data_IF_076595504638
#
_entry.id   IF_076595504638
#
_cell.length_a   1.000
_cell.length_b   1.000
_cell.length_c   1.000
_cell.angle_alpha   90.00
_cell.angle_beta   90.00
_cell.angle_gamma   90.00
#
_symmetry.space_group_name_H-M   'P 1'
#
loop_
_entity.id
_entity.type
_entity.pdbx_description
1 polymer ?
#
# COMPACT_ATOMS: atom_id res chain seq x y z
N UNK A 1 -12.46 2.27 -2.06
CA UNK A 1 -11.18 2.50 -1.39
C UNK A 1 -10.26 2.28 -2.48
N UNK A 2 -10.29 1.54 -3.28
CA UNK A 2 -9.21 1.31 -4.60
C UNK A 2 -9.03 2.90 -5.41
N UNK A 3 -10.22 2.85 -5.97
CA UNK A 3 -9.99 4.24 -6.57
C UNK A 3 -9.31 5.58 -6.02
N UNK A 4 -9.95 5.86 -4.83
CA UNK A 4 -9.95 6.86 -3.94
C UNK A 4 -8.08 6.65 -2.88
N UNK A 5 -7.15 5.67 -2.97
CA UNK A 5 -6.12 5.14 -3.21
C UNK A 5 -5.30 5.67 -3.95
N UNK A 6 -5.44 5.33 -5.46
CA UNK A 6 -5.11 6.13 -6.72
C UNK A 6 -5.44 7.62 -6.74
N UNK A 7 -6.29 8.30 -6.58
CA UNK A 7 -6.52 9.54 -5.95
C UNK A 7 -5.31 10.05 -5.04
N UNK A 8 -5.03 9.47 -4.21
CA UNK A 8 -3.76 9.70 -3.82
C UNK A 8 -2.91 9.78 -3.59
N UNK A 9 -2.92 8.39 -4.24
CA UNK A 9 -1.18 8.79 -5.29
C UNK A 9 -1.00 9.18 -6.45
N UNK A 10 -1.85 9.69 -7.20
CA UNK A 10 -2.07 10.76 -8.18
C UNK A 10 -1.34 11.69 -7.64
N UNK A 11 -2.15 12.59 -6.59
CA UNK A 11 -1.94 14.17 -5.88
C UNK A 11 -0.71 13.81 -5.74
N UNK A 12 -0.15 12.77 -4.82
CA UNK A 12 1.21 12.50 -4.41
C UNK A 12 2.07 12.75 -5.05
N UNK A 13 2.28 12.16 -6.57
CA UNK A 13 3.03 12.02 -7.56
C UNK A 13 3.00 13.78 -7.90
N UNK A 14 2.00 14.22 -8.65
CA UNK A 14 1.55 15.63 -9.02
C UNK A 14 2.41 16.24 -7.77
N UNK A 15 2.34 16.22 -6.52
CA UNK A 15 2.74 17.74 -5.71
C UNK A 15 4.09 16.61 -5.09
N UNK A 16 5.21 15.98 -5.36
CA UNK A 16 6.15 15.76 -5.12
C UNK A 16 7.18 16.25 -6.04
N UNK A 17 6.41 16.54 -7.36
CA UNK A 17 7.25 17.14 -8.31
C UNK A 17 7.42 18.50 -8.63
N UNK A 18 6.84 19.23 -7.37
CA UNK A 18 7.05 20.73 -6.98
C UNK A 18 8.42 21.29 -7.31
N UNK A 19 9.30 22.20 -7.74
CA UNK A 19 10.14 22.20 -7.59
C UNK A 19 10.72 23.13 -6.45
N UNK A 20 12.10 23.13 -6.07
CA UNK A 20 12.13 23.91 -5.07
C UNK A 20 11.74 25.61 -4.86
N UNK A 21 11.68 25.69 -3.59
CA UNK A 21 11.42 27.38 -3.53
C UNK A 21 11.71 28.05 -2.04
N UNK A 22 11.82 29.21 -1.96
CA UNK A 22 12.60 29.87 -0.64
C UNK A 22 11.92 29.69 0.22
N UNK A 23 10.61 28.75 0.82
CA UNK A 23 10.07 28.03 1.94
C UNK A 23 10.35 26.57 2.15
N UNK A 24 10.78 26.33 1.12
CA UNK A 24 11.28 24.68 0.61
C UNK A 24 12.62 25.04 -0.44
N UNK A 25 13.71 24.62 0.31
CA UNK A 25 14.77 25.20 -0.67
C UNK A 25 15.39 23.15 -0.67
N UNK A 26 15.02 22.48 -0.36
CA UNK A 26 15.26 21.30 -0.52
C UNK A 26 13.83 20.33 -1.74
N UNK A 27 12.89 21.32 -1.72
CA UNK A 27 12.19 20.61 -2.67
C UNK A 27 10.61 20.10 -2.22
N UNK A 28 9.62 19.58 -3.01
CA UNK A 28 8.63 19.01 -2.09
C UNK A 28 8.73 17.24 -2.23
N UNK A 29 9.59 16.70 -2.66
CA UNK A 29 9.53 15.06 -2.78
C UNK A 29 8.95 14.70 -1.33
N UNK A 30 9.33 14.97 -0.35
CA UNK A 30 8.84 13.96 0.46
C UNK A 30 7.36 14.39 0.58
N UNK A 31 6.20 15.29 0.30
CA UNK A 31 4.71 14.96 0.03
C UNK A 31 4.85 14.15 -0.50
N UNK A 32 5.12 13.40 -1.23
CA UNK A 32 4.37 11.63 -1.41
C UNK A 32 4.31 11.16 -0.61
N UNK A 33 5.29 10.83 0.53
CA UNK A 33 5.55 10.09 1.80
C UNK A 33 4.36 10.78 2.47
N UNK A 34 4.08 11.75 2.71
CA UNK A 34 2.99 11.99 3.53
C UNK A 34 1.70 12.02 2.76
N UNK A 35 1.73 12.28 1.95
CA UNK A 35 -0.09 11.10 1.09
C UNK A 35 0.13 9.76 1.12
N UNK A 36 1.01 8.94 1.08
CA UNK A 36 1.28 8.10 1.39
C UNK A 36 0.65 7.23 2.75
N UNK A 37 1.28 8.20 3.59
CA UNK A 37 0.67 7.88 4.93
C UNK A 37 -0.87 8.21 5.29
N UNK A 38 -1.43 9.29 4.21
CA UNK A 38 -2.54 9.58 4.12
C UNK A 38 -3.39 8.75 3.67
N UNK A 39 -3.23 8.13 2.66
CA UNK A 39 -3.97 6.92 1.87
C UNK A 39 -4.26 5.68 3.07
N UNK A 40 -2.79 4.99 3.48
CA UNK A 40 -2.86 4.19 4.88
C UNK A 40 -3.83 4.25 5.58
N UNK A 41 -3.56 5.68 6.21
CA UNK A 41 -5.09 5.88 7.36
C UNK A 41 -6.07 5.75 6.54
N UNK A 42 -6.96 6.26 5.02
CA UNK A 42 -7.84 6.04 4.52
C UNK A 42 -8.26 4.62 4.38
N UNK A 43 -7.48 3.80 3.76
CA UNK A 43 -7.74 2.10 4.19
C UNK A 43 -8.20 1.79 5.69
N UNK A 44 -7.24 2.37 6.42
CA UNK A 44 -7.51 1.47 7.97
C UNK A 44 -9.00 2.08 8.44
N UNK A 45 -9.23 3.26 8.12
CA UNK A 45 -10.75 3.80 8.77
C UNK A 45 -11.67 3.34 7.58
N UNK A 46 -11.49 3.76 6.57
CA UNK A 46 -12.69 3.38 5.59
C UNK A 46 -12.59 1.97 5.04
N UNK A 47 -11.92 1.22 5.53
CA UNK A 47 -11.59 -0.44 5.02
C UNK A 47 -11.73 -1.02 6.09
N UNK A 48 -10.53 -1.10 7.08
CA UNK A 48 -10.49 -1.84 8.22
C UNK A 48 -12.28 -1.81 9.16
N UNK A 49 -11.96 -0.44 9.57
CA UNK A 49 -12.87 0.01 11.09
C UNK A 49 -14.60 -0.14 10.00
N UNK A 50 -14.56 0.13 8.41
CA UNK A 50 -16.42 -0.20 8.30
C UNK A 50 -16.36 -1.94 7.79
N UNK A 51 -15.01 -2.88 8.00
CA UNK A 51 -15.69 -4.41 7.76
C UNK A 51 -15.62 -4.75 9.38
N UNK A 52 -14.87 -3.86 10.33
CA UNK A 52 -15.30 -4.50 11.66
C UNK A 52 -16.20 -4.21 12.41
N UNK A 53 -16.96 -3.39 11.66
CA UNK A 53 -18.66 -2.57 12.14
C UNK A 53 -19.27 -3.50 11.26
N UNK A 54 -19.00 -3.49 9.80
CA UNK A 54 -19.97 -4.55 9.09
C UNK A 54 -20.48 -6.20 9.59
N UNK A 55 -19.03 -6.58 10.40
CA UNK A 55 -19.10 -7.56 10.95
C UNK A 55 -19.75 -7.83 12.53
N UNK A 56 -19.38 -7.00 12.90
CA UNK A 56 -19.80 -6.87 14.73
C UNK A 56 -21.61 -6.56 14.49
N UNK A 57 -21.98 -5.78 13.09
CA UNK A 57 -23.76 -5.29 12.68
C UNK A 57 -23.86 -6.53 12.26
N UNK A 58 -23.34 -7.70 11.58
CA UNK A 58 -23.99 -8.80 10.94
C UNK A 58 -24.41 -9.88 12.23
N UNK A 59 -23.44 -10.06 13.34
CA UNK A 59 -23.84 -10.20 14.44
C UNK A 59 -24.70 -10.12 15.26
N UNK A 60 -25.52 -8.95 14.87
CA UNK A 60 -26.69 -8.37 15.77
C UNK A 60 -27.90 -8.14 15.48
N UNK A 61 -27.89 -8.57 14.13
CA UNK A 61 -29.16 -8.50 12.70
C UNK A 61 -29.66 -9.82 13.43
N UNK A 62 -31.08 -9.85 13.24
CA UNK A 62 -32.11 -11.32 13.94
C UNK A 62 -32.77 -11.48 12.48
N UNK A 63 -32.81 -10.77 11.37
CA UNK A 63 -33.70 -11.40 10.50
C UNK A 63 -32.97 -10.97 9.13
N UNK A 64 -33.16 -12.11 8.38
CA UNK A 64 -33.56 -12.05 6.49
C UNK A 64 -33.14 -11.12 5.89
N UNK A 65 -31.72 -10.90 5.48
CA UNK A 65 -31.43 -10.21 3.69
C UNK A 65 -32.33 -10.91 3.17
N UNK A 66 -33.00 -10.61 2.02
CA UNK A 66 -33.39 -10.66 0.89
C UNK A 66 -32.46 -11.67 -0.08
N UNK A 67 -32.89 -13.11 -0.61
CA UNK A 67 -32.10 -13.70 -1.78
C UNK A 67 -31.76 -12.49 -2.97
N UNK A 68 -32.17 -11.86 -3.09
CA UNK A 68 -32.12 -11.00 -3.93
C UNK A 68 -30.61 -10.11 -3.79
N UNK A 69 -30.94 -9.33 -2.28
CA UNK A 69 -29.70 -8.75 -2.32
C UNK A 69 -28.41 -9.46 -2.19
N UNK A 70 -28.24 -10.89 -1.65
CA UNK A 70 -27.03 -11.58 -1.81
C UNK A 70 -26.51 -12.14 -3.22
N UNK A 71 -27.35 -12.73 -4.00
CA UNK A 71 -27.37 -12.57 -5.51
C UNK A 71 -26.60 -11.48 -5.96
N UNK A 72 -27.26 -10.06 -5.55
CA UNK A 72 -26.30 -8.68 -6.59
C UNK A 72 -24.71 -9.12 -5.83
N UNK A 73 -25.13 -9.19 -4.36
CA UNK A 73 -23.55 -9.04 -3.92
C UNK A 73 -22.56 -9.81 -4.53
N UNK A 74 -23.09 -11.37 -4.52
CA UNK A 74 -22.34 -12.66 -5.09
C UNK A 74 -21.65 -11.81 -6.29
N UNK A 75 -22.79 -11.33 -7.20
CA UNK A 75 -22.82 -10.78 -8.99
C UNK A 75 -21.34 -9.98 -8.88
N UNK A 76 -21.60 -8.87 -7.67
CA UNK A 76 -20.60 -7.10 -7.72
C UNK A 76 -19.51 -8.13 -7.30
N UNK A 77 -19.33 -9.34 -6.36
CA UNK A 77 -17.73 -9.57 -6.16
C UNK A 77 -17.37 -10.50 -6.66
N UNK A 78 -18.12 -11.04 -7.81
CA UNK A 78 -17.80 -12.66 -9.17
C UNK A 78 -17.00 -11.18 -9.73
N UNK A 79 -17.56 -10.19 -10.19
CA UNK A 79 -16.82 -9.22 -11.38
C UNK A 79 -15.66 -8.83 -10.77
N UNK A 80 -15.93 -8.79 -9.44
CA UNK A 80 -14.63 -7.62 -8.65
C UNK A 80 -13.10 -8.85 -8.57
N UNK A 81 -13.94 -9.99 -8.22
CA UNK A 81 -13.13 -11.16 -8.44
C UNK A 81 -11.86 -11.21 -9.44
N UNK A 82 -13.13 -11.17 -11.04
CA UNK A 82 -12.53 -11.75 -12.23
C UNK A 82 -11.46 -10.27 -12.14
N UNK A 83 -11.99 -9.09 -12.32
CA UNK A 83 -11.20 -8.06 -12.99
C UNK A 83 -9.98 -7.94 -12.17
N UNK A 84 -9.82 -8.07 -10.45
CA UNK A 84 -8.64 -8.05 -9.48
C UNK A 84 -7.50 -9.19 -10.25
N UNK A 85 -8.45 -10.48 -10.02
CA UNK A 85 -7.74 -11.95 -10.88
C UNK A 85 -6.95 -11.60 -11.95
N UNK A 86 -7.00 -10.76 -12.80
CA UNK A 86 -6.56 -10.54 -14.24
C UNK A 86 -5.55 -9.28 -14.21
N UNK A 87 -6.13 -8.62 -13.34
CA UNK A 87 -4.63 -7.52 -12.74
C UNK A 87 -3.72 -8.00 -12.51
N UNK A 88 -3.73 -8.84 -11.24
CA UNK A 88 -2.57 -9.67 -10.62
C UNK A 88 -2.10 -11.01 -11.69
N UNK A 89 -3.14 -11.54 -12.75
CA UNK A 89 -2.25 -12.80 -13.19
C UNK A 89 -1.35 -11.51 -14.61
N UNK A 90 -2.21 -10.64 -15.00
CA UNK A 90 -0.94 -9.94 -15.86
C UNK A 90 0.53 -8.90 -15.40
N UNK A 91 0.24 -8.47 -13.94
CA UNK A 91 1.37 -8.10 -13.14
C UNK A 91 2.07 -9.13 -12.98
N UNK A 92 1.77 -10.67 -12.51
CA UNK A 92 2.55 -11.72 -11.87
C UNK A 92 3.61 -12.14 -13.43
N UNK A 93 2.67 -12.10 -14.75
CA UNK A 93 3.15 -12.16 -16.23
C UNK A 93 4.62 -11.42 -16.38
N UNK A 94 3.93 -10.01 -16.21
CA UNK A 94 5.08 -8.78 -16.12
C UNK A 94 6.83 -9.65 -15.45
N UNK A 95 5.78 -9.76 -14.17
CA UNK A 95 7.12 -10.31 -12.60
C UNK A 95 8.48 -11.83 -13.53
N UNK A 96 7.22 -12.13 -14.26
CA UNK A 96 8.12 -13.57 -14.38
C UNK A 96 9.06 -13.29 -15.66
N UNK A 97 10.21 -14.13 -15.03
CA UNK A 97 11.66 -14.16 -15.17
C UNK A 97 12.78 -12.86 -15.06
N UNK A 98 11.52 -12.28 -14.40
CA UNK A 98 12.37 -10.92 -13.31
C UNK A 98 12.83 -11.64 -11.63
N UNK A 99 13.88 -11.56 -11.05
CA UNK A 99 14.03 -12.18 -10.06
C UNK A 99 15.10 -10.67 -9.11
N UNK A 100 14.66 -10.80 -7.44
CA UNK A 100 15.12 -9.44 -6.77
C UNK A 100 15.10 -8.44 -7.32
N UNK A 101 16.18 -7.51 -7.20
CA UNK A 101 16.20 -6.47 -7.97
C UNK A 101 16.07 -5.77 -9.49
N UNK A 102 15.44 -6.93 -10.33
CA UNK A 102 15.55 -7.17 -11.43
C UNK A 102 13.18 -6.63 -11.18
N UNK A 103 13.26 -7.02 -11.02
CA UNK A 103 11.25 -6.60 -10.53
C UNK A 103 11.72 -5.11 -10.08
N UNK A 104 10.96 -4.23 -11.18
CA UNK A 104 10.27 -2.97 -10.65
C UNK A 104 9.90 -2.44 -9.49
N UNK A 105 10.02 -1.87 -8.05
CA UNK A 105 9.43 -1.37 -7.14
C UNK A 105 7.87 -1.22 -7.53
N UNK A 106 7.32 -0.97 -8.48
CA UNK A 106 6.14 0.04 -9.00
C UNK A 106 5.21 -1.28 -8.98
N UNK A 107 5.82 -2.74 -9.68
CA UNK A 107 5.39 -3.73 -10.45
C UNK A 107 5.28 -4.53 -9.02
N UNK A 108 6.10 -4.60 -8.15
CA UNK A 108 6.00 -5.15 -7.04
C UNK A 108 4.70 -4.92 -5.70
N UNK A 109 5.00 -3.37 -6.19
CA UNK A 109 3.61 -2.91 -5.51
C UNK A 109 2.36 -2.93 -5.85
N UNK A 110 2.43 -2.95 -7.10
CA UNK A 110 0.75 -3.39 -7.72
C UNK A 110 0.72 -4.70 -7.37
N UNK A 111 1.74 -5.88 -7.41
CA UNK A 111 1.20 -7.26 -7.31
C UNK A 111 0.85 -8.07 -5.56
N UNK A 112 1.31 -6.82 -4.95
CA UNK A 112 1.07 -6.87 -3.59
C UNK A 112 -0.25 -6.44 -3.16
N UNK A 113 -0.62 -4.99 -3.79
CA UNK A 113 -2.14 -4.81 -3.75
C UNK A 113 -3.21 -5.68 -4.34
N UNK A 114 -2.94 -6.25 -5.10
CA UNK A 114 -4.07 -6.95 -5.95
C UNK A 114 -3.93 -8.57 -5.46
N UNK A 115 -2.81 -8.58 -4.74
CA UNK A 115 -2.89 -9.87 -4.04
C UNK A 115 -3.71 -9.79 -2.62
N UNK A 116 -3.58 -8.49 -2.10
CA UNK A 116 -4.60 -8.21 -1.06
C UNK A 116 -6.06 -8.39 -0.80
N UNK A 117 -6.24 -7.33 -2.37
CA UNK A 117 -7.61 -7.22 -2.75
C UNK A 117 -8.19 -8.66 -3.22
N UNK A 118 -7.46 -9.58 -4.41
CA UNK A 118 -8.05 -10.65 -4.49
C UNK A 118 -8.16 -11.56 -3.08
N UNK A 119 -7.52 -11.68 -1.80
CA UNK A 119 -7.86 -12.56 -0.54
C UNK A 119 -8.84 -11.95 0.21
N UNK A 120 -9.16 -10.29 -0.06
CA UNK A 120 -10.24 -9.80 0.85
C UNK A 120 -11.48 -10.25 -0.41
N UNK A 121 -11.53 -10.24 -1.31
CA UNK A 121 -12.71 -10.91 -2.05
C UNK A 121 -13.17 -11.86 -2.03
N UNK A 122 -12.02 -12.94 -1.97
CA UNK A 122 -12.27 -14.33 -1.76
C UNK A 122 -12.88 -14.70 -0.34
N UNK A 123 -12.18 -14.17 0.51
CA UNK A 123 -13.04 -13.94 2.05
C UNK A 123 -14.32 -13.85 2.10
N UNK A 124 -15.04 -12.61 1.68
CA UNK A 124 -16.19 -12.17 1.60
C UNK A 124 -17.10 -13.01 0.72
N UNK A 125 -16.55 -13.47 -0.25
CA UNK A 125 -17.32 -14.59 -1.59
C UNK A 125 -17.09 -15.74 -0.51
N UNK A 126 -16.66 -16.43 0.39
CA UNK A 126 -16.60 -17.60 1.00
C UNK A 126 -17.60 -17.35 1.84
N UNK A 127 -17.64 -16.42 2.70
CA UNK A 127 -18.24 -15.99 4.48
C UNK A 127 -19.53 -15.55 3.47
N UNK A 128 -19.86 -15.04 2.79
CA UNK A 128 -21.17 -15.02 1.71
C UNK A 128 -21.99 -16.19 1.71
N UNK A 129 -21.41 -17.04 0.55
CA UNK A 129 -21.79 -18.41 0.20
C UNK A 129 -21.66 -19.33 1.41
N UNK A 130 -20.82 -19.71 2.41
CA UNK A 130 -20.92 -20.62 3.72
C UNK A 130 -22.49 -19.91 4.47
N UNK A 131 -22.81 -18.22 4.52
CA UNK A 131 -23.65 -18.04 5.18
C UNK A 131 -25.12 -19.09 3.95
N UNK A 132 -25.16 -18.55 2.94
CA UNK A 132 -25.99 -19.24 2.25
C UNK A 132 -26.13 -20.51 2.40
N UNK A 133 -25.33 -21.54 2.40
CA UNK A 133 -25.45 -22.82 2.72
C UNK A 133 -26.10 -22.95 4.17
N UNK A 134 -25.32 -22.41 5.13
CA UNK A 134 -25.62 -22.81 6.52
C UNK A 134 -26.78 -22.30 7.22
N UNK A 135 -27.10 -20.86 6.40
CA UNK A 135 -27.89 -20.24 7.85
C UNK A 135 -27.47 -19.46 8.75
N UNK A 136 -26.12 -19.71 8.93
CA UNK A 136 -25.58 -18.94 10.15
C UNK A 136 -24.50 -17.78 9.62
N UNK A 137 -24.99 -16.52 10.24
CA UNK A 137 -24.50 -15.61 10.13
C UNK A 137 -23.14 -15.50 10.77
N UNK A 138 -22.50 -16.19 11.30
CA UNK A 138 -21.13 -16.34 11.68
C UNK A 138 -20.08 -16.07 10.85
N UNK A 139 -20.61 -16.38 9.89
CA UNK A 139 -19.44 -16.80 8.59
C UNK A 139 -19.13 -15.41 7.52
N UNK A 140 -20.67 -14.78 7.68
CA UNK A 140 -20.56 -13.54 6.93
C UNK A 140 -20.12 -12.62 8.19
N UNK A 141 -20.00 -12.79 9.36
CA UNK A 141 -19.49 -12.09 10.67
C UNK A 141 -17.70 -12.08 10.35
N UNK A 142 -17.61 -13.22 10.58
CA UNK A 142 -16.17 -13.69 10.92
C UNK A 142 -15.07 -13.66 9.35
N UNK A 143 -15.60 -13.50 8.16
CA UNK A 143 -14.76 -12.97 6.96
C UNK A 143 -14.96 -11.77 6.31
N UNK A 144 -15.88 -10.90 7.29
CA UNK A 144 -15.82 -9.11 7.13
C UNK A 144 -14.59 -8.63 8.19
N UNK A 145 -14.67 -9.43 9.48
CA UNK A 145 -14.07 -9.19 10.47
C UNK A 145 -12.32 -10.02 10.26
N UNK A 146 -12.20 -10.84 9.63
CA UNK A 146 -10.97 -10.81 8.40
C UNK A 146 -10.56 -10.04 7.20
N UNK A 147 -11.25 -9.90 6.65
CA UNK A 147 -10.76 -8.10 5.80
C UNK A 147 -10.81 -7.15 6.80
N UNK A 148 -11.01 -6.70 7.98
CA UNK A 148 -10.86 -5.84 8.71
C UNK A 148 -9.22 -6.02 9.19
N UNK A 149 -9.03 -7.20 9.34
CA UNK A 149 -8.04 -7.53 10.38
C UNK A 149 -6.38 -7.41 8.98
N UNK A 150 -7.13 -7.92 7.58
CA UNK A 150 -6.24 -7.82 6.57
C UNK A 150 -6.01 -6.72 6.03
N UNK A 151 -7.01 -5.62 5.96
CA UNK A 151 -6.36 -4.24 5.65
C UNK A 151 -5.73 -2.88 6.96
N UNK A 152 -6.31 -3.95 8.39
CA UNK A 152 -5.33 -2.79 9.23
C UNK A 152 -3.85 -3.86 9.24
N UNK A 153 -3.54 -4.95 9.10
CA UNK A 153 -2.35 -5.03 8.72
C UNK A 153 -1.39 -4.27 7.63
N UNK A 154 -2.29 -3.80 6.21
CA UNK A 154 -1.69 -3.69 5.15
C UNK A 154 -1.59 -1.74 4.96
N UNK A 155 -2.14 -1.46 5.66
CA UNK A 155 -2.35 0.14 6.26
C UNK A 155 -1.45 0.26 6.99
N UNK A 156 -1.50 -0.56 8.48
CA UNK A 156 0.00 -0.48 9.08
C UNK A 156 1.57 -0.72 8.75
N UNK A 157 1.71 -1.50 7.70
CA UNK A 157 2.57 -2.08 6.68
C UNK A 157 2.89 -0.69 5.78
N UNK A 158 2.08 -0.09 5.14
CA UNK A 158 2.27 0.88 4.43
C UNK A 158 2.39 2.61 5.07
N UNK A 159 1.92 2.48 6.39
CA UNK A 159 1.65 3.93 6.96
C UNK A 159 3.43 3.64 8.16
N UNK A 160 4.07 2.25 8.56
CA UNK A 160 5.34 2.77 8.50
C UNK A 160 6.39 2.68 7.76
N UNK A 161 6.36 2.35 6.41
CA UNK A 161 7.30 2.46 5.57
C UNK A 161 7.03 4.16 4.83
N UNK A 162 5.66 4.10 5.06
CA UNK A 162 5.80 6.11 4.57
C UNK A 162 5.97 6.81 5.49
N UNK A 163 6.16 6.66 6.92
CA UNK A 163 6.60 7.01 8.38
C UNK A 163 8.19 7.35 8.22
N UNK A 164 8.83 6.04 7.90
CA UNK A 164 10.67 5.89 7.76
C UNK A 164 10.68 6.84 6.80
N UNK A 165 10.32 6.29 5.55
CA UNK A 165 10.65 7.51 4.35
C UNK A 165 10.19 9.28 4.92
N UNK A 166 9.12 9.67 5.67
CA UNK A 166 9.13 10.98 5.79
C UNK A 166 10.17 11.71 6.68
N UNK A 167 10.41 10.66 7.82
CA UNK A 167 11.37 10.29 8.76
C UNK A 167 12.76 11.29 8.45
N UNK A 168 13.27 10.36 6.93
CA UNK A 168 14.48 10.67 6.47
C UNK A 168 15.49 9.22 6.76
N UNK A 169 15.34 8.63 5.71
CA UNK A 169 16.09 7.39 5.75
C UNK A 169 17.16 7.58 5.18
N UNK A 170 18.58 6.79 5.59
CA UNK A 170 19.87 7.44 4.45
C UNK A 170 19.45 6.56 3.33
N UNK A 171 20.91 6.50 2.63
CA UNK A 171 20.89 6.19 1.49
C UNK A 171 21.07 4.29 1.32
N UNK A 172 20.79 3.47 0.42
CA UNK A 172 21.26 2.57 0.37
C UNK A 172 22.87 2.06 0.61
N UNK A 173 22.93 1.32 1.39
CA UNK A 173 24.55 0.91 1.90
C UNK A 173 25.26 0.42 0.99
N UNK A 174 25.28 0.47 -0.83
CA UNK A 174 25.91 0.43 -1.36
C UNK A 174 26.32 2.12 -1.92
N UNK A 175 25.17 3.02 -2.69
CA UNK A 175 25.70 4.03 -2.96
C UNK A 175 26.28 4.85 -1.66
N UNK A 176 25.76 4.54 -0.66
CA UNK A 176 26.58 4.95 0.74
C UNK A 176 28.47 4.72 0.75
N UNK A 177 28.33 3.58 -0.25
CA UNK A 177 29.94 3.11 -0.15
C UNK A 177 29.98 3.75 -1.70
N UNK A 178 29.57 3.89 -2.62
CA UNK A 178 30.24 5.07 -3.75
C UNK A 178 30.36 6.09 -3.55
N UNK A 179 29.55 6.94 -2.84
CA UNK A 179 29.58 8.19 -2.23
C UNK A 179 31.23 8.29 -1.73
N UNK A 180 31.13 7.44 -0.93
CA UNK A 180 32.72 7.60 0.56
C UNK A 180 33.74 7.67 -0.50
N UNK A 181 33.82 6.63 -1.45
CA UNK A 181 34.97 6.27 -2.48
C UNK A 181 34.95 7.08 -3.42
N UNK A 182 33.92 7.99 -3.78
CA UNK A 182 33.78 9.40 -4.46
C UNK A 182 34.81 10.06 -3.61
N UNK A 183 34.46 10.88 -2.57
CA UNK A 183 34.66 11.35 -1.43
C UNK A 183 36.78 10.90 -1.65
N UNK A 184 36.97 9.72 -1.13
CA UNK A 184 38.56 9.05 -0.91
C UNK A 184 39.06 9.72 -2.09
N UNK A 185 38.67 9.84 -3.49
CA UNK A 185 39.22 9.92 -4.73
C UNK A 185 39.85 11.56 -4.75
N UNK A 186 39.86 12.53 -3.80
CA UNK A 186 39.71 13.54 -4.42
C UNK A 186 41.07 13.93 -3.73
N UNK A 187 41.56 14.61 -4.36
CA UNK A 187 43.38 14.46 -3.37
C UNK A 187 43.40 15.66 -2.17
N UNK A 188 42.73 16.52 -2.39
CA UNK A 188 42.45 18.01 -1.18
C UNK A 188 41.50 17.34 -0.26
N UNK A 189 40.77 15.87 0.22
CA UNK A 189 40.42 14.84 0.93
C UNK A 189 41.11 14.02 1.73
N UNK A 190 41.62 14.27 3.05
CA UNK A 190 42.70 13.54 4.04
C UNK A 190 41.65 12.36 4.52
N UNK A 191 40.44 13.07 4.71
CA UNK A 191 39.96 11.89 5.42
C UNK A 191 38.34 12.30 5.41
N UNK A 192 37.35 11.05 5.88
CA UNK A 192 35.37 11.77 5.45
C UNK A 192 34.98 11.10 7.04
N UNK A 193 35.05 11.86 8.30
CA UNK A 193 35.10 11.77 9.79
C UNK A 193 33.37 11.40 9.43
N UNK A 194 32.90 11.87 8.95
CA UNK A 194 31.30 11.47 9.15
C UNK A 194 30.36 11.23 7.92
N UNK A 195 29.56 10.76 7.23
CA UNK A 195 28.81 11.02 5.62
C UNK A 195 27.34 10.67 6.78
N UNK A 196 26.66 11.89 6.69
CA UNK A 196 25.23 11.91 6.74
C UNK A 196 24.74 12.44 5.17
N UNK A 197 23.62 11.07 5.21
CA UNK A 197 22.81 10.91 4.46
C UNK A 197 21.24 11.05 4.29
N UNK A 198 20.86 11.52 3.28
CA UNK A 198 18.83 11.10 3.74
C UNK A 198 18.35 11.57 2.82
N UNK A 199 17.35 10.28 2.20
CA UNK A 199 16.80 10.35 1.01
C UNK A 199 15.31 12.00 0.43
N UNK A 200 15.61 12.47 -0.03
CA UNK A 200 14.49 13.54 -0.04
C UNK A 200 13.39 13.40 -1.42
N UNK A 201 13.55 12.34 -1.96
CA UNK A 201 12.91 11.75 -2.77
C UNK A 201 13.33 10.77 -3.83
N UNK A 202 12.23 10.14 -4.89
CA UNK A 202 12.80 9.29 -5.66
C UNK A 202 14.18 9.35 -5.85
N UNK A 203 15.00 10.61 -6.58
CA UNK A 203 16.01 10.71 -7.22
C UNK A 203 16.89 11.79 -6.19
N UNK A 204 16.06 12.07 -5.15
CA UNK A 204 17.17 13.32 -4.35
C UNK A 204 17.62 12.87 -3.46
N UNK A 205 19.01 13.29 -2.93
CA UNK A 205 19.55 12.20 -2.05
C UNK A 205 20.02 13.99 -0.89
N UNK A 206 20.15 14.22 0.46
CA UNK A 206 20.95 15.14 0.39
C UNK A 206 22.08 14.54 1.10
N UNK A 207 23.23 15.48 0.80
CA UNK A 207 24.40 14.68 1.23
C UNK A 207 25.20 15.92 2.32
N UNK A 208 25.97 15.06 3.28
CA UNK A 208 26.46 15.85 4.28
C UNK A 208 28.19 15.12 4.92
N UNK A 209 28.71 15.53 4.25
CA UNK A 209 29.82 15.35 4.74
C UNK A 209 31.60 16.33 4.88
#
# INVERSE_FOLDING_TARGET
>A
ADSLNEIFLLAALRRSRLPADARHPFGYGKERYFWALLAAVGIFVMGGCFSFYQGLHALRRDDDESPTGYTAGLIVLGVALVAESTSLARALHQARGKTGAAIDPALRTVIAEDSTAVLGVSLAIAGMSLHLATGSVVWEAGASLGIGLLLVYVAFRLGRNARDQLIGESVDPELHRELVGFLMRQSEIDNVAELLTMRLGMHSVLVAA
#
